data_IF_843547321763
#
_entry.id   IF_843547321763
#
_cell.length_a   1.000
_cell.length_b   1.000
_cell.length_c   1.000
_cell.angle_alpha   90.00
_cell.angle_beta   90.00
_cell.angle_gamma   90.00
#
_symmetry.space_group_name_H-M   'P 1'
#
loop_
_entity.id
_entity.type
_entity.pdbx_description
1 polymer ?
#
# COMPACT_ATOMS: atom_id res chain seq x y z
N UNK A 1 -52.92 6.14 6.11
CA UNK A 1 -51.89 5.29 6.40
C UNK A 1 -50.71 5.93 5.91
N UNK A 2 -49.92 5.94 7.42
CA UNK A 2 -48.75 6.45 7.25
C UNK A 2 -47.10 5.35 6.25
N UNK A 3 -47.05 6.18 6.03
CA UNK A 3 -45.66 5.06 5.08
C UNK A 3 -44.63 4.74 6.55
N UNK A 4 -44.67 3.48 6.57
CA UNK A 4 -43.82 2.55 7.81
C UNK A 4 -42.40 2.09 7.34
N UNK A 5 -41.82 2.84 5.94
CA UNK A 5 -40.99 2.88 5.55
C UNK A 5 -39.37 3.33 5.98
N UNK A 6 -39.47 3.68 7.61
CA UNK A 6 -38.22 4.33 8.05
C UNK A 6 -37.52 2.73 8.38
N UNK A 7 -36.51 2.73 7.83
CA UNK A 7 -34.97 1.65 7.86
C UNK A 7 -35.28 2.03 9.42
N UNK A 8 -35.18 0.48 9.86
CA UNK A 8 -34.81 0.12 11.36
C UNK A 8 -33.76 0.71 11.98
N UNK A 9 -33.81 0.78 13.13
CA UNK A 9 -32.10 0.80 13.57
C UNK A 9 -31.69 0.11 13.58
N UNK A 10 -31.64 -1.02 13.43
CA UNK A 10 -30.87 -2.23 13.07
C UNK A 10 -30.54 -1.80 11.58
N UNK A 11 -30.96 -2.02 10.76
CA UNK A 11 -30.56 -1.79 9.17
C UNK A 11 -29.29 -0.56 9.31
N UNK A 12 -30.00 0.49 10.04
CA UNK A 12 -29.11 1.85 9.59
C UNK A 12 -27.60 1.74 10.08
N UNK A 13 -27.62 0.69 11.86
CA UNK A 13 -26.42 0.20 12.45
C UNK A 13 -25.97 -1.22 11.52
N UNK A 14 -26.55 -1.59 11.30
CA UNK A 14 -25.50 -3.02 10.37
C UNK A 14 -25.26 -2.01 8.71
N UNK A 15 -25.93 -0.93 8.62
CA UNK A 15 -25.24 -0.32 6.81
C UNK A 15 -23.71 0.59 7.70
N UNK A 16 -24.25 1.43 8.80
CA UNK A 16 -23.05 2.22 9.22
C UNK A 16 -21.45 1.25 9.50
N UNK A 17 -21.95 -0.12 9.82
CA UNK A 17 -20.73 -0.81 10.35
C UNK A 17 -20.23 -1.40 9.06
N UNK A 18 -20.85 -1.96 8.05
CA UNK A 18 -20.47 -1.75 6.85
C UNK A 18 -20.01 -0.98 6.79
N UNK A 19 -20.40 0.27 6.44
CA UNK A 19 -19.92 1.62 5.64
C UNK A 19 -18.54 1.83 6.54
N UNK A 20 -18.11 1.78 7.91
CA UNK A 20 -17.15 1.76 8.50
C UNK A 20 -15.47 0.82 8.14
N UNK A 21 -16.29 -0.63 8.03
CA UNK A 21 -15.32 -2.00 7.68
C UNK A 21 -14.91 -1.51 5.95
N UNK A 22 -15.43 -0.83 5.30
CA UNK A 22 -14.96 0.16 3.78
C UNK A 22 -13.90 0.97 4.25
N UNK A 23 -14.11 1.82 4.75
CA UNK A 23 -13.36 3.07 5.00
C UNK A 23 -11.96 2.67 6.15
N UNK A 24 -11.77 1.39 6.56
CA UNK A 24 -10.93 1.10 7.38
C UNK A 24 -9.68 0.02 6.72
N UNK A 25 -10.35 -0.44 5.85
CA UNK A 25 -9.67 -1.90 5.08
C UNK A 25 -9.72 -1.96 3.94
N UNK A 26 -10.04 -0.84 2.99
CA UNK A 26 -10.10 -1.08 1.22
C UNK A 26 -9.54 -0.12 1.14
N UNK A 27 -7.76 -0.18 0.31
CA UNK A 27 -6.81 0.11 -0.21
C UNK A 27 -7.76 1.55 -1.59
N UNK A 28 -8.77 0.96 -2.10
CA UNK A 28 -9.85 1.70 -2.90
C UNK A 28 -8.38 2.66 -4.42
N UNK A 29 -8.67 3.87 -4.02
CA UNK A 29 -8.09 4.82 -5.22
C UNK A 29 -6.64 4.64 -4.51
N UNK A 30 -6.40 4.29 -3.86
CA UNK A 30 -4.70 4.23 -3.04
C UNK A 30 -4.41 2.94 -3.96
N UNK A 31 -5.45 2.24 -4.14
CA UNK A 31 -4.50 0.73 -4.54
C UNK A 31 -4.39 0.96 -5.94
N UNK A 32 -5.43 1.71 -7.09
CA UNK A 32 -5.36 2.53 -8.08
C UNK A 32 -3.99 2.66 -8.60
N UNK A 33 -3.35 3.76 -7.32
CA UNK A 33 -2.38 4.68 -7.55
C UNK A 33 -1.24 3.58 -7.41
N UNK A 34 -1.15 2.94 -6.45
CA UNK A 34 -0.08 2.19 -6.15
C UNK A 34 0.01 1.61 -7.15
N UNK A 35 -0.87 0.73 -7.94
CA UNK A 35 -0.26 0.23 -9.07
C UNK A 35 -0.39 0.50 -10.26
N UNK A 36 -1.08 2.53 -10.33
CA UNK A 36 0.38 2.56 -11.70
C UNK A 36 1.35 3.24 -11.37
N UNK A 37 2.11 3.32 -10.01
CA UNK A 37 3.16 4.03 -9.71
C UNK A 37 4.05 2.43 -9.92
N UNK A 38 3.65 1.53 -9.42
CA UNK A 38 4.22 -0.29 -9.93
C UNK A 38 4.77 -0.54 -11.02
N UNK A 39 4.15 -0.01 -12.18
CA UNK A 39 3.67 -0.54 -13.39
C UNK A 39 4.67 0.77 -14.29
N UNK A 40 4.55 1.81 -13.83
CA UNK A 40 5.46 2.95 -14.49
C UNK A 40 6.72 2.39 -14.28
N UNK A 41 7.16 2.80 -12.45
CA UNK A 41 8.19 2.12 -12.28
C UNK A 41 8.79 1.16 -13.16
N UNK A 42 8.18 -0.18 -13.20
CA UNK A 42 8.08 -1.13 -14.08
C UNK A 42 9.02 -0.69 -15.09
N UNK A 43 7.80 -0.19 -16.03
CA UNK A 43 8.34 0.21 -17.69
C UNK A 43 9.49 0.88 -17.76
N UNK A 44 9.93 1.99 -16.07
CA UNK A 44 11.46 2.23 -16.35
C UNK A 44 12.48 1.97 -16.12
N UNK A 45 12.08 0.54 -15.34
CA UNK A 45 13.67 0.00 -15.09
C UNK A 45 13.38 -1.17 -16.61
N UNK A 46 12.07 -1.41 -16.88
CA UNK A 46 12.77 -2.50 -18.50
C UNK A 46 13.41 -1.72 -19.71
N UNK A 47 12.81 -0.36 -19.91
CA UNK A 47 13.19 0.49 -20.66
C UNK A 47 14.66 1.03 -20.46
N UNK A 48 15.45 0.32 -20.10
CA UNK A 48 16.74 0.60 -19.14
C UNK A 48 17.15 2.00 -18.90
N UNK A 49 16.13 2.71 -18.25
CA UNK A 49 16.02 4.19 -17.90
C UNK A 49 17.58 4.48 -16.55
N UNK A 50 18.00 5.14 -17.10
CA UNK A 50 19.47 5.14 -16.29
C UNK A 50 19.13 5.66 -14.48
N UNK A 51 20.23 5.39 -13.91
CA UNK A 51 19.52 4.84 -12.46
C UNK A 51 19.69 6.73 -11.61
N UNK A 52 20.51 7.25 -12.41
CA UNK A 52 20.78 8.78 -12.12
C UNK A 52 18.74 9.83 -12.34
N UNK A 53 18.02 9.08 -13.22
CA UNK A 53 16.85 9.63 -13.61
C UNK A 53 15.59 8.16 -12.88
N UNK A 54 15.59 7.37 -12.87
CA UNK A 54 14.98 5.87 -11.48
C UNK A 54 14.95 6.68 -11.19
N UNK A 55 16.25 7.14 -10.23
CA UNK A 55 15.59 7.06 -8.32
C UNK A 55 14.67 7.95 -7.94
N UNK A 56 15.25 8.92 -8.32
CA UNK A 56 13.97 10.33 -8.11
C UNK A 56 12.68 10.19 -8.46
N UNK A 57 12.38 9.75 -9.79
CA UNK A 57 11.26 9.31 -10.11
C UNK A 57 10.76 8.16 -9.11
N UNK A 58 11.30 7.19 -8.86
CA UNK A 58 11.11 6.13 -7.84
C UNK A 58 10.79 6.47 -6.38
N UNK A 59 11.46 7.55 -5.93
CA UNK A 59 11.53 7.87 -4.64
C UNK A 59 9.99 8.78 -5.13
N UNK A 60 9.76 10.12 -5.58
CA UNK A 60 8.97 11.05 -5.83
C UNK A 60 7.76 10.38 -5.92
N UNK A 61 7.74 8.95 -6.78
CA UNK A 61 5.99 8.42 -6.63
C UNK A 61 5.73 7.52 -5.83
N UNK A 62 6.80 7.01 -5.02
CA UNK A 62 6.02 6.25 -4.19
C UNK A 62 5.74 7.28 -2.44
N UNK A 63 6.77 8.40 -2.67
CA UNK A 63 6.23 9.36 -1.95
C UNK A 63 5.08 10.50 -2.19
N UNK A 64 4.18 10.64 -3.08
CA UNK A 64 3.68 10.48 -3.89
C UNK A 64 2.29 9.52 -3.39
N UNK A 65 2.52 8.50 -3.91
CA UNK A 65 1.53 7.64 -3.62
C UNK A 65 1.36 7.59 -2.18
N UNK A 66 2.23 7.44 -1.23
CA UNK A 66 2.09 7.35 0.44
C UNK A 66 1.35 8.72 0.91
N UNK A 67 1.71 9.31 0.52
CA UNK A 67 0.84 10.75 0.50
C UNK A 67 -0.60 11.13 0.13
N UNK A 68 -0.69 10.65 -1.38
CA UNK A 68 -2.05 10.87 -2.11
C UNK A 68 -3.02 9.42 -1.50
N UNK A 69 -2.59 8.41 -0.84
CA UNK A 69 -3.38 7.49 -0.20
C UNK A 69 -3.50 7.72 0.97
N UNK A 70 -2.84 8.31 1.87
CA UNK A 70 -3.19 8.52 3.07
C UNK A 70 -4.47 10.16 3.05
N UNK A 71 -3.89 11.06 2.07
CA UNK A 71 -5.21 12.18 1.55
C UNK A 71 -6.27 11.69 1.54
N UNK A 72 -6.31 10.59 0.39
CA UNK A 72 -7.91 10.52 0.30
C UNK A 72 -8.38 9.66 1.30
N UNK A 73 -7.31 8.46 2.45
CA UNK A 73 -7.86 8.13 3.42
C UNK A 73 -8.27 9.05 4.37
N UNK A 74 -8.27 10.19 4.24
CA UNK A 74 -8.68 11.34 5.59
C UNK A 74 -10.04 12.15 4.87
N UNK A 75 -9.68 12.42 3.86
CA UNK A 75 -10.77 13.10 3.19
C UNK A 75 -11.96 12.53 3.00
N UNK A 76 -11.94 11.49 2.22
CA UNK A 76 -13.01 10.57 0.89
C UNK A 76 -13.62 9.94 2.54
N UNK A 77 -12.79 8.49 2.94
CA UNK A 77 -13.25 7.16 3.91
C UNK A 77 -13.46 7.87 5.24
N UNK A 78 -12.88 8.96 6.04
CA UNK A 78 -13.19 9.69 6.93
C UNK A 78 -14.77 10.22 7.24
N UNK A 79 -15.55 10.84 6.33
CA UNK A 79 -16.24 12.19 6.15
C UNK A 79 -17.41 11.63 7.40
N UNK A 80 -17.95 10.80 7.39
CA UNK A 80 -19.00 10.21 8.48
C UNK A 80 -18.13 9.98 10.08
N UNK A 81 -17.15 10.28 9.96
CA UNK A 81 -16.77 10.10 11.94
C UNK A 81 -15.57 8.53 11.50
N UNK A 82 -14.51 8.86 12.89
CA UNK A 82 -14.19 7.53 13.33
C UNK A 82 -14.51 6.83 14.05
N UNK A 83 -14.96 5.54 13.72
CA UNK A 83 -15.36 4.03 14.20
C UNK A 83 -14.30 3.60 14.23
N UNK A 84 -13.44 3.34 15.78
CA UNK A 84 -12.77 2.28 16.25
C UNK A 84 -12.81 1.15 16.20
N UNK A 85 -12.97 0.45 14.96
CA UNK A 85 -13.31 -1.04 14.77
C UNK A 85 -11.99 -1.85 15.04
N UNK A 86 -12.19 -2.78 15.68
CA UNK A 86 -11.27 -4.06 15.78
C UNK A 86 -11.01 -4.82 14.40
N UNK A 87 -9.84 -4.94 14.39
CA UNK A 87 -8.82 -5.43 13.00
C UNK A 87 -9.38 -6.76 13.15
N UNK A 88 -9.85 -7.51 12.09
CA UNK A 88 -10.37 -8.63 11.78
C UNK A 88 -9.11 -9.72 12.03
N UNK A 89 -9.12 -11.22 13.24
CA UNK A 89 -8.05 -11.53 13.96
C UNK A 89 -7.50 -11.45 12.73
N UNK A 90 -7.45 -12.72 11.77
CA UNK A 90 -6.96 -13.31 10.67
C UNK A 90 -6.10 -12.33 10.04
N UNK A 91 -6.73 -10.66 9.44
CA UNK A 91 -6.09 -9.96 8.81
C UNK A 91 -4.82 -9.21 9.59
N UNK A 92 -4.98 -9.30 10.67
CA UNK A 92 -3.72 -9.17 12.20
C UNK A 92 -3.10 -9.64 11.89
N UNK A 93 -3.41 -10.67 11.96
CA UNK A 93 -2.19 -11.93 11.76
C UNK A 93 -1.44 -12.01 10.71
N UNK A 94 -1.70 -12.03 9.56
CA UNK A 94 -1.19 -11.97 8.51
C UNK A 94 -0.41 -10.64 8.59
N UNK A 95 -1.30 -9.14 8.14
CA UNK A 95 0.14 -8.71 8.45
C UNK A 95 1.41 -8.08 9.59
N UNK A 96 1.15 -8.65 10.60
CA UNK A 96 2.00 -9.00 11.38
C UNK A 96 3.03 -10.26 11.26
N UNK A 97 2.74 -11.34 10.45
CA UNK A 97 3.25 -12.34 9.94
C UNK A 97 4.27 -11.39 9.00
N UNK A 98 3.86 -10.56 7.83
CA UNK A 98 4.59 -9.93 6.46
C UNK A 98 5.69 -9.10 7.18
N UNK A 99 5.07 -8.15 8.41
CA UNK A 99 5.91 -7.16 8.62
C UNK A 99 6.80 -7.78 9.45
N UNK A 100 6.84 -9.33 10.23
CA UNK A 100 8.04 -9.80 10.99
C UNK A 100 9.08 -10.34 9.86
N UNK A 101 8.54 -10.77 8.64
CA UNK A 101 8.96 -11.44 7.61
C UNK A 101 10.01 -10.76 6.67
N UNK A 102 9.42 -9.01 6.55
CA UNK A 102 9.92 -7.38 6.02
C UNK A 102 11.53 -7.11 7.22
N UNK A 103 11.16 -7.37 8.52
CA UNK A 103 12.42 -6.93 9.91
C UNK A 103 13.12 -8.19 9.58
N UNK A 104 12.65 -9.67 9.37
CA UNK A 104 14.35 -10.58 9.60
C UNK A 104 14.97 -10.31 7.83
N UNK A 105 14.00 -9.88 6.71
CA UNK A 105 14.88 -9.72 5.48
C UNK A 105 15.53 -8.65 5.77
N UNK A 106 15.29 -7.30 6.52
CA UNK A 106 15.75 -6.62 6.49
C UNK A 106 17.10 -6.67 7.56
N UNK A 107 17.08 -7.64 8.52
CA UNK A 107 18.02 -8.02 9.50
C UNK A 107 18.90 -9.01 8.53
N UNK A 108 18.42 -9.32 7.72
CA UNK A 108 19.34 -10.57 6.79
C UNK A 108 20.09 -9.89 6.03
N UNK A 109 19.68 -8.79 5.39
CA UNK A 109 20.32 -7.69 4.26
C UNK A 109 21.58 -7.00 5.80
N UNK A 110 21.39 -6.55 6.86
CA UNK A 110 22.29 -5.86 7.67
C UNK A 110 23.68 -7.09 7.99
N UNK A 111 22.92 -8.03 8.10
CA UNK A 111 24.19 -8.97 8.53
C UNK A 111 24.58 -9.38 7.19
N UNK A 112 24.49 -9.58 6.42
CA UNK A 112 25.13 -9.76 4.97
C UNK A 112 26.10 -8.67 4.74
N UNK A 113 25.45 -7.27 4.89
CA UNK A 113 26.60 -5.99 5.17
C UNK A 113 27.80 -6.01 6.02
N UNK A 114 27.35 -6.54 6.91
CA UNK A 114 28.36 -6.01 7.99
C UNK A 114 29.64 -7.33 7.42
N UNK A 115 28.96 -8.57 7.50
CA UNK A 115 30.12 -9.97 6.86
C UNK A 115 30.83 -9.61 5.25
N UNK A 116 30.35 -8.52 4.92
CA UNK A 116 31.18 -8.15 3.55
C UNK A 116 31.83 -6.60 3.60
N UNK A 117 32.67 -6.57 5.08
CA UNK A 117 33.02 -5.50 5.35
C UNK A 117 32.67 -3.75 5.43
N UNK A 118 31.37 -3.57 5.27
CA UNK A 118 30.90 -2.58 6.00
C UNK A 118 30.77 -1.21 5.56
N UNK A 119 30.66 -1.05 3.95
CA UNK A 119 30.96 0.29 2.80
C UNK A 119 29.89 0.96 2.95
N UNK A 120 29.41 1.60 4.14
CA UNK A 120 28.25 2.68 4.48
C UNK A 120 27.93 3.68 3.34
N UNK A 121 29.40 4.59 3.53
CA UNK A 121 28.99 5.47 2.28
C UNK A 121 28.60 4.93 1.11
N UNK A 122 28.44 3.65 0.39
CA UNK A 122 28.09 3.49 -0.59
C UNK A 122 26.79 3.01 -0.66
N UNK A 123 26.58 2.13 0.70
CA UNK A 123 24.83 1.77 0.60
C UNK A 123 23.71 2.22 1.56
N UNK A 124 24.20 3.57 1.99
CA UNK A 124 23.44 4.24 2.96
C UNK A 124 21.73 4.52 2.75
N UNK A 125 21.86 4.67 1.23
CA UNK A 125 20.16 4.45 0.91
C UNK A 125 19.30 3.43 1.21
N UNK A 126 20.43 2.17 0.80
CA UNK A 126 19.61 1.01 0.63
C UNK A 126 19.67 0.81 2.43
N UNK A 127 20.39 0.94 3.09
CA UNK A 127 20.55 0.17 4.27
C UNK A 127 19.67 1.22 5.27
N UNK A 128 19.05 2.69 4.94
CA UNK A 128 18.11 3.46 5.33
C UNK A 128 16.70 3.16 4.58
N UNK A 129 16.40 2.72 3.20
CA UNK A 129 15.26 2.06 3.10
C UNK A 129 14.98 0.69 3.65
N UNK A 130 15.39 -0.38 3.54
CA UNK A 130 15.86 -1.56 4.28
C UNK A 130 15.15 -1.07 5.66
N UNK A 131 15.88 -0.32 6.74
CA UNK A 131 15.49 -0.29 7.73
C UNK A 131 14.13 0.84 7.94
N UNK A 132 13.66 1.16 7.16
CA UNK A 132 12.54 2.75 6.79
C UNK A 132 11.33 1.37 6.80
N UNK A 133 11.19 0.45 5.87
CA UNK A 133 10.35 -0.56 4.98
C UNK A 133 9.68 -1.02 6.25
N UNK A 134 10.15 -1.73 7.12
CA UNK A 134 9.06 -2.39 8.20
C UNK A 134 8.15 -1.33 8.93
N UNK A 135 8.73 0.09 9.26
CA UNK A 135 8.44 0.64 10.07
C UNK A 135 7.07 1.35 9.35
N UNK A 136 7.18 2.00 7.69
CA UNK A 136 6.65 2.50 7.10
C UNK A 136 5.37 1.44 6.84
N UNK A 137 5.71 -0.18 6.54
CA UNK A 137 4.87 -1.37 6.42
C UNK A 137 3.78 -0.98 7.68
N UNK A 138 4.15 -0.88 9.15
CA UNK A 138 3.75 -1.21 10.24
C UNK A 138 2.62 0.32 10.37
N UNK A 139 3.20 1.64 9.72
CA UNK A 139 2.29 2.51 10.12
C UNK A 139 1.42 2.57 8.86
N UNK A 140 1.50 2.71 7.52
CA UNK A 140 0.69 2.87 6.63
C UNK A 140 0.51 1.94 5.87
N UNK A 141 1.13 0.37 5.87
CA UNK A 141 0.67 -0.78 4.81
C UNK A 141 -0.18 -1.61 5.63
N UNK A 142 -1.62 -0.88 5.49
CA UNK A 142 -2.57 -2.05 6.43
C UNK A 142 -3.60 -3.25 5.71
N UNK A 143 -3.30 -3.23 4.76
CA UNK A 143 -3.90 -3.92 3.83
C UNK A 143 -2.35 -4.62 2.75
N UNK A 144 -2.26 -6.11 2.26
CA UNK A 144 -1.57 -7.03 2.01
C UNK A 144 -1.09 -6.60 0.44
N UNK A 145 -2.32 -5.61 -0.45
CA UNK A 145 -1.77 -4.88 -1.72
C UNK A 145 -1.10 -4.27 -1.45
N UNK A 146 -1.05 -2.82 -0.03
CA UNK A 146 -0.05 -1.78 -0.20
C UNK A 146 1.14 -2.33 0.22
N UNK A 147 1.08 -3.71 1.16
CA UNK A 147 2.30 -3.92 1.27
C UNK A 147 3.38 -4.72 0.88
N UNK A 148 2.47 -5.28 -0.27
CA UNK A 148 3.24 -5.88 -1.62
C UNK A 148 3.55 -4.49 -2.64
N UNK A 149 2.81 -3.77 -2.43
CA UNK A 149 3.42 -2.65 -3.65
C UNK A 149 4.59 -1.81 -3.06
N UNK A 150 4.33 -1.47 -1.59
CA UNK A 150 5.24 -0.62 -0.82
C UNK A 150 6.25 -1.22 -0.50
N UNK A 151 6.58 -2.47 -0.42
CA UNK A 151 7.78 -2.97 -0.20
C UNK A 151 8.54 -3.27 -1.34
N UNK A 152 7.77 -3.42 -2.74
CA UNK A 152 8.12 -3.44 -3.82
C UNK A 152 9.07 -2.02 -4.13
N UNK A 153 8.59 -0.97 -4.29
CA UNK A 153 8.45 0.15 -4.27
C UNK A 153 9.90 0.78 -3.48
N UNK A 154 10.12 0.27 -2.27
CA UNK A 154 11.20 0.88 -1.62
C UNK A 154 12.24 -0.24 -1.57
N UNK A 155 12.26 -1.64 -2.39
CA UNK A 155 13.36 -2.44 -2.61
C UNK A 155 13.68 -1.38 -3.29
N UNK A 156 13.13 -1.38 -4.61
CA UNK A 156 13.53 -0.88 -5.86
C UNK A 156 14.16 0.35 -5.47
N UNK A 157 13.64 1.53 -5.21
CA UNK A 157 14.37 2.76 -4.75
C UNK A 157 15.46 2.51 -4.11
N UNK A 158 15.79 1.40 -3.26
CA UNK A 158 16.61 1.17 -2.51
C UNK A 158 17.92 0.35 -3.34
N UNK A 159 17.59 -0.98 -4.65
CA UNK A 159 18.48 -1.31 -5.56
C UNK A 159 18.95 -0.32 -6.48
N UNK A 160 18.07 0.58 -6.82
CA UNK A 160 18.54 1.12 -7.83
C UNK A 160 19.74 1.98 -7.20
N UNK A 161 19.43 2.94 -5.80
CA UNK A 161 20.35 3.81 -5.07
C UNK A 161 21.80 2.66 -5.01
N UNK A 162 21.68 1.38 -4.96
CA UNK A 162 23.29 0.87 -4.86
C UNK A 162 23.53 0.88 -6.21
N UNK A 163 22.89 0.92 -7.15
CA UNK A 163 23.42 0.77 -8.71
C UNK A 163 23.61 -0.90 -8.55
N UNK A 164 22.38 -1.98 -8.28
CA UNK A 164 22.33 -3.12 -8.19
C UNK A 164 21.35 -3.62 -9.86
N UNK A 165 21.54 -4.59 -10.36
CA UNK A 165 20.76 -4.77 -11.36
C UNK A 165 19.83 -5.59 -10.88
N UNK A 166 18.79 -5.14 -11.54
CA UNK A 166 17.52 -6.01 -11.42
C UNK A 166 17.40 -7.44 -12.11
N UNK A 167 16.89 -8.43 -10.79
CA UNK A 167 17.05 -9.94 -11.02
C UNK A 167 15.78 -9.93 -12.49
N UNK A 168 15.47 -10.35 -13.69
CA UNK A 168 14.42 -9.89 -14.55
C UNK A 168 13.19 -10.71 -14.45
N UNK A 169 13.80 -12.32 -13.82
CA UNK A 169 12.18 -12.95 -13.25
C UNK A 169 11.74 -12.60 -12.10
N UNK A 170 12.06 -11.45 -10.76
CA UNK A 170 10.80 -11.22 -10.26
C UNK A 170 10.09 -10.10 -10.88
N UNK A 171 10.79 -9.31 -11.96
CA UNK A 171 10.24 -8.07 -12.38
C UNK A 171 8.86 -8.47 -13.31
N UNK A 172 9.03 -9.70 -13.98
CA UNK A 172 7.36 -10.26 -14.52
C UNK A 172 6.35 -10.31 -14.00
N UNK A 173 6.26 -10.82 -12.84
CA UNK A 173 4.90 -10.87 -11.73
C UNK A 173 4.24 -9.17 -11.37
N UNK A 174 5.08 -8.48 -11.66
CA UNK A 174 4.99 -6.94 -11.23
C UNK A 174 4.07 -5.90 -12.02
N UNK A 175 3.84 -6.07 -13.57
CA UNK A 175 2.59 -5.48 -13.99
C UNK A 175 1.59 -6.13 -13.63
N UNK A 176 1.62 -7.50 -13.31
CA UNK A 176 0.37 -8.69 -12.84
C UNK A 176 -0.08 -8.06 -11.67
N UNK A 177 0.59 -7.98 -10.49
CA UNK A 177 0.42 -7.01 -9.25
C UNK A 177 -0.13 -5.68 -9.48
N UNK A 178 0.41 -4.82 -9.98
CA UNK A 178 -0.16 -3.46 -10.24
C UNK A 178 -1.48 -3.38 -10.87
N UNK A 179 -1.65 -4.30 -12.22
CA UNK A 179 -2.90 -4.53 -12.72
C UNK A 179 -4.16 -4.90 -11.83
N UNK A 180 -4.06 -6.17 -10.95
CA UNK A 180 -4.76 -6.69 -10.06
C UNK A 180 -4.91 -5.64 -8.91
N UNK A 181 -4.07 -4.86 -8.55
CA UNK A 181 -4.24 -3.76 -7.67
C UNK A 181 -5.01 -2.44 -8.38
N UNK A 182 -5.08 -1.94 -9.54
CA UNK A 182 -5.64 -1.01 -10.16
C UNK A 182 -7.20 -1.91 -10.39
N UNK A 183 -7.38 -2.99 -10.50
CA UNK A 183 -8.72 -3.56 -11.14
C UNK A 183 -9.57 -3.63 -9.82
N UNK A 184 -9.28 -4.37 -8.29
CA UNK A 184 -9.58 -4.43 -7.00
C UNK A 184 -9.61 -3.30 -6.42
N UNK A 185 -8.75 -1.73 -6.73
CA UNK A 185 -9.03 -0.15 -6.31
C UNK A 185 -10.24 -0.09 -7.36
N UNK A 186 -10.17 -0.28 -8.42
CA UNK A 186 -11.98 0.45 -8.62
C UNK A 186 -12.81 -0.28 -8.43
N UNK A 187 -12.65 -1.83 -8.04
CA UNK A 187 -14.27 -2.13 -8.09
C UNK A 187 -14.58 -1.88 -6.03
N UNK A 188 -13.51 -1.62 -5.56
CA UNK A 188 -13.69 -0.95 -3.90
C UNK A 188 -14.24 0.21 -3.82
N UNK A 189 -13.66 1.11 -5.17
CA UNK A 189 -14.39 2.23 -4.83
C UNK A 189 -15.51 2.68 -5.62
N UNK A 190 -16.03 1.50 -6.57
CA UNK A 190 -17.44 1.50 -6.81
C UNK A 190 -18.75 0.65 -5.64
N UNK A 191 -17.83 -0.10 -4.82
CA UNK A 191 -18.97 -0.81 -4.07
C UNK A 191 -19.20 0.51 -2.83
N UNK A 192 -18.07 1.19 -2.57
CA UNK A 192 -18.22 2.19 -1.52
C UNK A 192 -18.98 3.59 -2.16
N UNK A 193 -18.80 3.99 -3.51
CA UNK A 193 -20.21 4.50 -4.06
C UNK A 193 -21.16 4.51 -3.75
N UNK A 194 -21.35 3.27 -4.33
CA UNK A 194 -23.05 2.43 -4.04
C UNK A 194 -23.51 2.60 -2.34
N UNK A 195 -22.28 2.19 -1.56
CA UNK A 195 -22.56 2.21 -0.19
C UNK A 195 -23.13 3.67 0.36
N UNK A 196 -22.37 4.76 -0.03
CA UNK A 196 -22.37 5.97 0.08
C UNK A 196 -23.58 6.83 -0.33
N UNK A 197 -24.51 6.22 -1.73
CA UNK A 197 -25.27 6.49 -1.91
C UNK A 197 -26.81 6.68 -1.21
N UNK A 198 -26.42 4.98 -0.63
CA UNK A 198 -27.45 4.49 0.23
C UNK A 198 -27.70 5.33 1.54
N UNK A 199 -26.65 5.68 1.87
CA UNK A 199 -26.44 6.27 3.50
C UNK A 199 -27.15 7.68 3.02
N UNK A 200 -27.12 8.28 1.99
CA UNK A 200 -27.60 9.48 2.00
C UNK A 200 -28.87 9.74 1.58
N UNK A 201 -29.23 8.40 1.58
CA UNK A 201 -30.99 8.26 0.50
C UNK A 201 -31.79 7.70 2.31
N UNK A 202 -31.11 7.56 3.32
CA UNK A 202 -31.69 7.02 4.92
C UNK A 202 -31.59 8.54 5.19
#
# INVERSE_FOLDING_TARGET
MIPTDAPSLGDVQALTQEYAQYGAYRGGLGNVLGGVVVILVYFLIYGNVSTSILLPIAIGSTALWLVGKEGIRRTMYRSFGTVRERWPVVLRSLHIINVTLLTLLGVWVWWSFINDGGHFAQHWLLLLGVTALPVVAWLFMRTLQELLIGSYLFLTCALASAGIAYIMSVVVFIPVLGSVAIVLGIIEHRQYGKLAQRLRGV
#
